data_IF_502434022225
#
_entry.id   IF_502434022225
#
_cell.length_a   1.000
_cell.length_b   1.000
_cell.length_c   1.000
_cell.angle_alpha   90.00
_cell.angle_beta   90.00
_cell.angle_gamma   90.00
#
_symmetry.space_group_name_H-M   'P 1'
#
loop_
_entity.id
_entity.type
_entity.pdbx_description
1 polymer ?
#
# COMPACT_ATOMS: atom_id res chain seq x y z
N UNK A 1 -10.39 -1.60 -45.48
CA UNK A 1 -11.75 -0.92 -44.92
C UNK A 1 -11.38 -1.61 -43.01
N UNK A 2 -10.49 -0.73 -42.26
CA UNK A 2 -9.84 -0.80 -40.97
C UNK A 2 -10.90 -0.35 -39.77
N UNK A 3 -12.12 -1.38 -39.85
CA UNK A 3 -13.05 -1.39 -38.98
C UNK A 3 -12.16 -2.11 -37.66
N UNK A 4 -12.35 -1.14 -36.39
CA UNK A 4 -12.18 -1.15 -35.01
C UNK A 4 -13.33 -1.32 -34.19
N UNK A 5 -13.45 -2.20 -33.71
CA UNK A 5 -14.49 -2.73 -33.01
C UNK A 5 -14.62 -1.41 -31.83
N UNK A 6 -15.77 -0.44 -32.05
CA UNK A 6 -16.07 0.15 -30.49
C UNK A 6 -15.79 -0.58 -28.84
N UNK A 7 -15.03 -0.53 -28.67
CA UNK A 7 -14.87 -0.99 -26.78
C UNK A 7 -16.40 -0.78 -26.12
N UNK A 8 -17.24 0.74 -26.34
CA UNK A 8 -18.64 0.05 -25.88
C UNK A 8 -19.30 -1.02 -26.11
N UNK A 9 -19.17 -0.92 -27.67
CA UNK A 9 -19.99 -1.69 -28.28
C UNK A 9 -19.70 -3.11 -27.83
N UNK A 10 -18.51 -3.34 -27.75
CA UNK A 10 -17.94 -4.58 -27.14
C UNK A 10 -18.44 -5.26 -25.76
N UNK A 11 -18.57 -4.21 -24.83
CA UNK A 11 -18.56 -4.39 -23.64
C UNK A 11 -20.69 -4.35 -23.32
N UNK A 12 -21.14 -3.58 -24.35
CA UNK A 12 -22.69 -3.88 -24.32
C UNK A 12 -22.90 -5.15 -24.52
N UNK A 13 -22.42 -5.65 -25.71
CA UNK A 13 -22.50 -7.65 -26.43
C UNK A 13 -21.93 -8.51 -25.17
N UNK A 14 -20.59 -8.56 -24.54
CA UNK A 14 -20.27 -9.42 -23.67
C UNK A 14 -20.91 -8.79 -22.06
N UNK A 15 -21.10 -8.03 -22.08
CA UNK A 15 -21.30 -7.59 -20.42
C UNK A 15 -19.87 -7.84 -19.63
N UNK A 16 -18.96 -7.52 -20.19
CA UNK A 16 -17.33 -7.81 -19.59
C UNK A 16 -16.51 -6.49 -19.41
N UNK A 17 -16.48 -5.55 -18.67
CA UNK A 17 -15.40 -4.96 -18.47
C UNK A 17 -13.99 -4.65 -18.43
N UNK A 18 -13.18 -4.70 -19.46
CA UNK A 18 -11.96 -5.33 -19.36
C UNK A 18 -11.07 -4.20 -18.61
N UNK A 19 -11.54 -3.77 -17.62
CA UNK A 19 -10.94 -2.40 -16.92
C UNK A 19 -10.45 -2.72 -15.53
N UNK A 20 -9.32 -2.49 -14.94
CA UNK A 20 -9.16 -2.70 -13.34
C UNK A 20 -8.56 -1.16 -12.97
N UNK A 21 -9.40 -1.06 -11.74
CA UNK A 21 -8.70 0.20 -11.22
C UNK A 21 -7.95 0.22 -10.80
N UNK A 22 -6.83 0.70 -10.30
CA UNK A 22 -5.83 1.01 -9.06
C UNK A 22 -5.17 2.35 -8.47
N UNK A 23 -5.03 2.08 -7.18
CA UNK A 23 -5.68 3.59 -6.61
C UNK A 23 -4.45 3.27 -6.04
N UNK A 24 -3.11 4.48 -6.32
CA UNK A 24 -2.12 4.61 -5.48
C UNK A 24 -1.32 5.27 -4.60
N UNK A 25 -0.92 4.89 -2.91
CA UNK A 25 -0.90 6.51 -2.43
C UNK A 25 0.25 7.78 -3.03
N UNK A 26 1.39 6.94 -3.73
CA UNK A 26 2.32 8.10 -3.84
C UNK A 26 2.89 7.06 -5.23
N UNK A 27 3.00 7.58 -6.87
CA UNK A 27 3.82 6.61 -7.74
C UNK A 27 4.99 7.04 -7.95
N UNK A 28 5.92 8.08 -6.74
CA UNK A 28 6.95 8.93 -6.59
C UNK A 28 7.63 7.73 -5.94
N UNK A 29 6.96 7.12 -5.13
CA UNK A 29 7.69 6.11 -4.55
C UNK A 29 7.97 4.64 -5.18
N UNK A 30 9.25 4.39 -4.81
CA UNK A 30 10.06 3.25 -5.80
C UNK A 30 9.24 2.04 -5.29
N UNK A 31 8.73 1.71 -4.29
CA UNK A 31 7.75 0.51 -4.06
C UNK A 31 6.66 0.71 -4.32
N UNK A 32 6.14 1.73 -4.36
CA UNK A 32 4.95 1.67 -5.29
C UNK A 32 5.00 1.79 -6.46
N UNK A 33 5.78 1.99 -7.55
CA UNK A 33 6.39 2.18 -8.82
C UNK A 33 6.64 0.95 -8.97
N UNK A 34 6.96 -0.32 -8.88
CA UNK A 34 7.39 -1.78 -8.52
C UNK A 34 6.21 -2.19 -8.57
N UNK A 35 5.45 -1.95 -7.21
CA UNK A 35 3.67 -2.64 -7.67
C UNK A 35 3.04 -2.52 -8.57
N UNK A 36 3.21 -0.88 -8.98
CA UNK A 36 2.14 -0.78 -10.06
C UNK A 36 2.34 -1.50 -11.60
N UNK A 37 3.72 -1.36 -11.29
CA UNK A 37 4.53 -2.05 -12.64
C UNK A 37 4.00 -3.41 -12.82
N UNK A 38 4.46 -4.31 -11.87
CA UNK A 38 3.67 -6.13 -11.51
C UNK A 38 2.57 -5.86 -11.51
N UNK A 39 1.87 -5.22 -11.19
CA UNK A 39 0.11 -5.36 -11.62
C UNK A 39 -0.46 -5.22 -12.54
N UNK A 40 0.59 -4.11 -13.69
CA UNK A 40 0.23 -3.57 -14.71
C UNK A 40 0.73 -4.89 -16.09
N UNK A 41 1.88 -5.60 -15.57
CA UNK A 41 2.21 -6.54 -16.10
C UNK A 41 1.39 -8.03 -16.21
N UNK A 42 0.57 -7.94 -15.42
CA UNK A 42 -0.31 -9.20 -14.81
C UNK A 42 -1.92 -8.98 -15.40
N UNK A 43 -1.94 -7.59 -15.37
CA UNK A 43 -3.30 -6.94 -16.32
C UNK A 43 -3.59 -6.91 -18.12
N UNK A 44 -1.83 -6.99 -18.36
CA UNK A 44 -2.02 -6.69 -19.53
C UNK A 44 -1.91 -8.19 -20.18
N UNK A 45 -1.68 -8.93 -19.39
CA UNK A 45 -1.52 -10.54 -20.30
C UNK A 45 -2.47 -11.40 -19.93
N UNK A 46 -3.64 -10.95 -19.31
CA UNK A 46 -4.61 -10.81 -18.99
C UNK A 46 -6.25 -9.95 -19.79
N UNK A 47 -4.95 -9.25 -20.92
CA UNK A 47 -5.91 -8.30 -21.88
C UNK A 47 -6.73 -7.48 -21.03
N UNK A 48 -6.26 -7.13 -19.53
CA UNK A 48 -6.80 -5.96 -19.21
C UNK A 48 -6.63 -4.86 -18.85
N UNK A 49 -7.00 -3.13 -19.38
CA UNK A 49 -6.50 -2.21 -18.96
C UNK A 49 -6.89 -1.86 -17.62
N UNK A 50 -5.19 -0.60 -17.21
CA UNK A 50 -5.08 -0.54 -15.68
C UNK A 50 -5.78 0.93 -16.01
N UNK A 51 -6.37 1.59 -14.85
CA UNK A 51 -6.41 2.64 -14.83
C UNK A 51 -6.27 3.13 -13.38
N UNK A 52 -5.06 3.64 -13.70
CA UNK A 52 -4.41 4.56 -12.81
C UNK A 52 -4.88 5.55 -11.54
N UNK A 53 -5.07 5.52 -10.43
CA UNK A 53 -5.40 7.11 -9.42
C UNK A 53 -4.42 6.99 -8.54
N UNK A 54 -3.64 8.85 -8.75
CA UNK A 54 -2.41 8.89 -7.69
C UNK A 54 -3.25 9.45 -6.74
N UNK A 55 -3.04 9.35 -5.14
CA UNK A 55 -4.01 9.98 -4.25
C UNK A 55 -2.92 10.99 -3.78
N UNK A 56 -1.75 10.94 -3.71
CA UNK A 56 -0.60 11.66 -3.30
C UNK A 56 -1.16 11.65 -1.43
N UNK A 57 -1.37 10.55 -0.83
CA UNK A 57 -1.55 10.35 0.74
C UNK A 57 -2.61 11.42 0.98
N UNK A 58 -3.67 11.80 -0.24
CA UNK A 58 -4.87 12.49 -0.10
C UNK A 58 -6.33 11.63 0.42
N UNK A 59 -6.64 11.42 1.28
CA UNK A 59 -7.98 10.77 1.79
C UNK A 59 -8.96 11.02 1.04
N UNK A 60 -9.27 12.13 0.46
CA UNK A 60 -10.20 12.51 -0.02
C UNK A 60 -10.56 12.56 -2.07
N UNK A 61 -8.94 12.43 -2.49
CA UNK A 61 -8.59 11.87 -3.54
C UNK A 61 -9.11 10.65 -3.88
N UNK A 62 -8.27 9.61 -2.82
CA UNK A 62 -8.74 8.51 -2.31
C UNK A 62 -10.10 7.97 -2.51
N UNK A 63 -11.41 8.58 -1.96
CA UNK A 63 -12.55 8.27 -1.64
C UNK A 63 -13.02 8.52 -3.00
N UNK A 64 -12.81 9.85 -3.43
CA UNK A 64 -13.12 10.50 -5.39
C UNK A 64 -12.83 9.41 -6.14
N UNK A 65 -11.07 8.64 -6.11
CA UNK A 65 -10.95 7.65 -7.57
C UNK A 65 -11.72 6.41 -6.67
N UNK A 66 -12.36 5.88 -5.62
CA UNK A 66 -13.18 4.99 -5.57
C UNK A 66 -14.85 5.38 -6.14
N UNK A 67 -14.79 6.15 -6.23
CA UNK A 67 -15.84 6.74 -6.55
C UNK A 67 -15.87 6.48 -8.10
N UNK A 68 -15.07 7.35 -8.57
CA UNK A 68 -14.63 7.67 -10.12
C UNK A 68 -14.58 6.22 -10.84
N UNK A 69 -13.73 5.14 -9.98
CA UNK A 69 -13.77 4.47 -10.85
C UNK A 69 -15.21 3.30 -11.01
N UNK A 70 -15.76 3.24 -9.58
CA UNK A 70 -17.34 2.48 -10.12
C UNK A 70 -18.32 3.32 -11.47
N UNK A 71 -18.08 4.56 -11.28
CA UNK A 71 -18.82 5.35 -12.23
C UNK A 71 -18.07 4.49 -13.88
N UNK A 72 -16.35 4.82 -13.95
CA UNK A 72 -16.32 4.15 -15.30
C UNK A 72 -16.55 2.25 -15.12
N UNK A 73 -17.13 1.25 -14.64
CA UNK A 73 -17.97 0.25 -14.30
C UNK A 73 -16.74 -0.45 -14.77
N UNK A 74 -15.22 -0.41 -13.46
CA UNK A 74 -14.23 -0.92 -13.88
C UNK A 74 -14.55 -2.53 -12.92
N UNK A 75 -14.04 -3.44 -13.15
CA UNK A 75 -13.93 -5.06 -13.08
C UNK A 75 -14.03 -5.22 -11.80
N UNK A 76 -13.21 -4.52 -10.95
CA UNK A 76 -12.63 -4.45 -9.42
C UNK A 76 -11.66 -3.22 -9.83
N UNK A 77 -10.96 -3.04 -8.19
CA UNK A 77 -10.68 -2.55 -7.64
C UNK A 77 -9.24 -3.04 -7.15
N UNK A 78 -7.83 -2.55 -7.21
CA UNK A 78 -6.81 -2.97 -6.31
C UNK A 78 -6.00 -1.59 -5.93
N UNK A 79 -6.70 -1.49 -4.35
CA UNK A 79 -6.01 -0.35 -3.56
C UNK A 79 -4.97 -0.95 -2.56
N UNK A 80 -3.57 0.03 -3.05
CA UNK A 80 -2.28 0.25 -2.32
C UNK A 80 -2.48 0.83 -1.01
N UNK A 81 -3.31 0.37 0.27
CA UNK A 81 -3.58 1.15 1.16
C UNK A 81 -2.42 2.19 1.37
N UNK A 82 -2.96 3.28 2.37
CA UNK A 82 -2.27 3.91 3.25
C UNK A 82 -2.57 3.51 4.67
N UNK A 83 -4.02 4.78 4.81
CA UNK A 83 -4.35 4.92 6.02
C UNK A 83 -5.71 4.46 6.25
N UNK A 84 -6.11 3.85 7.10
CA UNK A 84 -7.18 3.09 7.09
C UNK A 84 -8.15 4.14 7.70
N UNK A 85 -9.50 4.61 7.33
CA UNK A 85 -10.34 5.31 8.19
C UNK A 85 -11.66 4.96 8.35
N UNK A 86 -12.36 5.41 9.41
CA UNK A 86 -13.86 5.12 8.81
C UNK A 86 -14.80 5.36 7.78
N UNK A 87 -13.76 6.84 6.88
CA UNK A 87 -14.42 7.12 5.81
C UNK A 87 -14.39 6.16 5.06
N UNK A 88 -13.28 5.91 4.76
CA UNK A 88 -12.77 4.66 4.16
C UNK A 88 -13.50 2.84 3.73
N UNK A 89 -13.25 2.38 5.17
CA UNK A 89 -14.37 1.71 5.67
C UNK A 89 -15.40 1.24 5.22
N UNK A 90 -16.44 2.77 5.28
CA UNK A 90 -17.88 2.86 4.70
C UNK A 90 -17.48 3.13 3.10
N UNK A 91 -16.89 3.73 2.56
CA UNK A 91 -16.92 3.50 0.77
C UNK A 91 -16.65 2.32 0.56
N UNK A 92 -15.19 1.12 0.86
CA UNK A 92 -14.90 -0.21 0.58
C UNK A 92 -16.06 -0.60 0.67
N UNK A 93 -16.82 -1.01 1.96
CA UNK A 93 -18.13 -1.69 2.44
C UNK A 93 -19.73 -1.31 1.29
N UNK A 94 -19.28 -0.09 0.96
CA UNK A 94 -20.31 0.18 -0.03
C UNK A 94 -19.87 0.12 -1.61
N UNK A 95 -18.38 -0.01 -1.62
CA UNK A 95 -17.92 -0.83 -3.26
C UNK A 95 -19.05 -1.24 -4.01
N UNK A 96 -19.69 -1.23 -5.31
CA UNK A 96 -20.16 -2.23 -5.90
C UNK A 96 -19.56 -2.91 -6.78
N UNK A 97 -18.02 -2.87 -6.25
CA UNK A 97 -17.41 -3.69 -7.80
C UNK A 97 -16.13 -3.95 -6.62
N UNK A 98 -15.64 -5.68 -6.71
CA UNK A 98 -14.48 -6.40 -6.03
C UNK A 98 -13.52 -5.24 -5.75
N UNK A 99 -12.80 -5.26 -4.25
CA UNK A 99 -12.17 -4.52 -3.70
C UNK A 99 -10.67 -5.30 -3.15
N UNK A 100 -9.37 -5.19 -3.77
CA UNK A 100 -8.18 -5.77 -2.97
C UNK A 100 -7.54 -4.79 -2.68
N UNK A 101 -7.25 -5.09 -1.21
CA UNK A 101 -6.15 -3.82 -0.35
C UNK A 101 -5.07 -4.71 -0.56
N UNK A 102 -3.85 -4.03 -0.88
CA UNK A 102 -2.32 -4.11 -0.70
C UNK A 102 -1.02 -3.59 -0.30
N UNK A 103 -0.21 -4.21 0.58
CA UNK A 103 0.26 -3.58 1.44
C UNK A 103 0.10 -3.19 3.02
N UNK A 104 -1.20 -3.70 3.41
CA UNK A 104 -1.82 -3.03 4.64
C UNK A 104 -3.18 -4.40 4.92
N UNK A 105 -3.46 -4.12 5.94
CA UNK A 105 -4.25 -5.33 6.22
C UNK A 105 -5.19 -4.27 6.76
N UNK A 106 -6.35 -4.48 6.12
CA UNK A 106 -7.50 -3.95 6.37
C UNK A 106 -8.53 -4.50 6.74
N UNK A 107 -9.32 -4.65 7.68
CA UNK A 107 -10.95 -5.52 8.18
C UNK A 107 -12.20 -5.55 6.79
N UNK A 108 -12.52 -6.82 6.85
CA UNK A 108 -14.02 -7.27 5.79
C UNK A 108 -13.22 -7.14 4.19
N UNK A 109 -12.40 -6.66 3.94
CA UNK A 109 -11.65 -6.50 2.60
C UNK A 109 -10.80 -7.62 2.54
N UNK A 110 -10.89 -8.31 0.95
CA UNK A 110 -9.45 -9.34 0.26
C UNK A 110 -8.23 -7.96 0.48
N UNK A 111 -7.24 -8.95 1.58
CA UNK A 111 -6.17 -7.98 1.30
C UNK A 111 -4.97 -8.80 1.39
N UNK A 112 -3.84 -8.45 0.57
CA UNK A 112 -2.16 -8.61 0.26
C UNK A 112 -1.64 -7.71 0.72
N UNK A 113 -0.71 -8.68 1.68
CA UNK A 113 0.14 -7.76 2.78
C UNK A 113 1.45 -8.49 3.31
N UNK A 114 2.31 -7.60 3.79
CA UNK A 114 3.79 -8.75 4.38
C UNK A 114 3.43 -8.62 5.68
N UNK A 115 4.09 -9.71 6.31
CA UNK A 115 3.92 -9.52 7.83
C UNK A 115 5.14 -8.58 8.09
N UNK A 116 5.15 -7.67 7.97
CA UNK A 116 5.62 -6.61 8.48
C UNK A 116 6.52 -6.49 9.72
N UNK A 117 5.91 -7.10 11.03
CA UNK A 117 6.06 -7.23 12.04
C UNK A 117 7.57 -8.38 11.96
N UNK A 118 6.80 -9.75 11.43
CA UNK A 118 8.28 -10.63 11.79
C UNK A 118 9.19 -10.29 10.85
N UNK A 119 9.15 -9.57 9.68
CA UNK A 119 9.85 -9.14 9.09
C UNK A 119 10.96 -8.02 9.70
N UNK A 120 10.60 -7.12 10.39
CA UNK A 120 11.21 -5.91 11.45
C UNK A 120 12.15 -6.96 12.42
N UNK A 121 11.41 -7.93 12.30
CA UNK A 121 11.86 -8.33 14.00
C UNK A 121 13.03 -9.04 13.49
N UNK A 122 13.28 -10.31 12.85
CA UNK A 122 14.04 -10.80 12.32
C UNK A 122 14.94 -10.07 11.76
N UNK A 123 15.20 -9.23 11.17
CA UNK A 123 16.34 -8.17 10.59
C UNK A 123 16.87 -7.78 11.78
N UNK A 124 15.65 -7.06 12.51
CA UNK A 124 16.96 -7.01 14.21
C UNK A 124 17.45 -7.45 14.73
N UNK A 125 16.80 -9.00 14.85
CA UNK A 125 17.79 -10.16 15.09
C UNK A 125 19.31 -10.57 14.59
N UNK A 126 19.30 -10.59 13.57
CA UNK A 126 20.35 -10.22 12.75
C UNK A 126 21.25 -9.34 13.11
N UNK A 127 20.73 -8.02 13.82
CA UNK A 127 21.78 -6.87 13.46
C UNK A 127 22.04 -6.87 15.33
N UNK A 128 21.56 -7.45 15.97
CA UNK A 128 21.93 -8.25 17.00
C UNK A 128 22.79 -9.57 17.22
N UNK A 129 22.78 -10.25 16.47
CA UNK A 129 23.78 -11.56 16.53
C UNK A 129 25.20 -11.31 15.75
N UNK A 130 24.89 -9.61 14.90
CA UNK A 130 26.25 -9.19 14.38
C UNK A 130 26.60 -8.24 15.41
N UNK A 131 26.05 -8.04 16.85
CA UNK A 131 26.92 -7.30 18.06
C UNK A 131 26.35 -5.82 18.01
N UNK A 132 25.30 -5.21 17.44
CA UNK A 132 24.66 -3.87 16.60
C UNK A 132 23.61 -3.93 18.13
N UNK A 133 24.24 -3.15 18.91
CA UNK A 133 23.35 -3.02 20.36
C UNK A 133 22.72 -1.65 20.27
N UNK A 134 23.37 -0.73 19.31
CA UNK A 134 22.56 1.03 19.30
C UNK A 134 21.98 0.97 18.20
N UNK A 135 20.47 1.08 18.18
CA UNK A 135 19.39 0.93 17.58
C UNK A 135 18.93 1.93 17.15
N UNK A 136 18.88 2.73 16.07
CA UNK A 136 17.10 3.71 15.42
C UNK A 136 16.35 3.25 15.12
N UNK A 137 15.02 3.36 15.34
CA UNK A 137 13.92 3.35 13.87
C UNK A 137 13.84 4.57 13.38
N UNK A 138 13.94 4.29 11.83
CA UNK A 138 13.87 5.66 11.64
C UNK A 138 12.03 4.78 10.61
N UNK A 139 10.54 5.34 10.89
CA UNK A 139 9.75 4.67 9.78
C UNK A 139 8.70 5.69 9.78
N UNK A 140 7.86 5.22 9.33
CA UNK A 140 6.68 5.64 9.11
C UNK A 140 5.52 5.98 10.67
N UNK A 141 4.71 7.26 9.88
CA UNK A 141 3.70 7.74 11.39
C UNK A 141 3.14 6.24 11.86
N UNK A 142 2.34 6.80 12.77
CA UNK A 142 1.32 5.53 13.73
C UNK A 142 0.16 5.59 12.76
N UNK A 143 -0.08 6.35 12.07
CA UNK A 143 -1.88 6.64 10.95
C UNK A 143 -1.39 5.19 10.27
N UNK A 144 0.13 4.64 9.81
CA UNK A 144 -0.06 3.59 9.05
C UNK A 144 0.43 2.79 9.70
N UNK A 145 -0.18 1.37 9.88
CA UNK A 145 -0.27 0.10 10.36
C UNK A 145 1.43 -0.64 10.11
N UNK A 146 1.21 -0.64 9.30
CA UNK A 146 2.54 -1.55 8.64
C UNK A 146 3.95 -1.07 8.58
N UNK A 147 3.85 0.52 8.15
CA UNK A 147 5.28 0.90 8.42
C UNK A 147 5.33 1.88 9.54
N UNK A 148 4.14 2.17 10.37
CA UNK A 148 4.79 2.59 11.03
C UNK A 148 4.45 1.87 12.87
N UNK A 149 3.48 1.08 13.08
CA UNK A 149 3.01 0.41 13.96
C UNK A 149 3.70 -0.91 13.48
N UNK A 150 3.51 -2.11 12.97
CA UNK A 150 4.33 -3.36 12.93
C UNK A 150 5.49 -3.33 12.59
N UNK A 151 6.13 -2.90 11.74
CA UNK A 151 7.45 -2.48 11.93
C UNK A 151 8.40 -2.72 13.34
N UNK A 152 7.65 -0.98 13.66
CA UNK A 152 8.36 -0.89 14.95
C UNK A 152 8.15 -1.85 16.12
N UNK A 153 6.82 -2.38 16.20
CA UNK A 153 6.80 -3.52 17.05
C UNK A 153 7.63 -4.71 17.23
N UNK A 154 7.58 -5.18 15.93
CA UNK A 154 8.98 -6.40 15.56
C UNK A 154 10.13 -6.09 15.93
N UNK A 155 10.90 -4.62 15.94
CA UNK A 155 11.95 -4.00 16.35
C UNK A 155 11.99 -4.13 18.00
N UNK A 156 11.00 -3.67 18.22
CA UNK A 156 11.12 -3.44 19.93
C UNK A 156 11.32 -5.02 20.45
N UNK A 157 9.93 -5.74 20.11
CA UNK A 157 9.83 -7.72 20.33
C UNK A 157 11.67 -7.73 20.28
N UNK A 158 11.79 -7.87 19.41
CA UNK A 158 13.98 -8.28 18.98
C UNK A 158 14.70 -7.72 20.24
N UNK A 159 14.25 -6.29 20.38
CA UNK A 159 15.22 -5.71 21.47
C UNK A 159 14.69 -6.53 22.97
N UNK A 160 13.48 -6.28 22.84
CA UNK A 160 13.56 -7.19 24.57
C UNK A 160 13.40 -8.98 25.07
N UNK A 161 13.57 -9.50 23.54
CA UNK A 161 14.37 -10.77 23.16
C UNK A 161 15.69 -10.78 23.76
N UNK A 162 16.52 -9.95 23.43
CA UNK A 162 17.90 -9.57 23.59
C UNK A 162 18.34 -9.24 25.05
N UNK A 163 17.26 -9.23 25.79
CA UNK A 163 17.52 -8.65 26.84
C UNK A 163 17.81 -6.77 27.19
N UNK A 164 17.18 -6.10 25.97
CA UNK A 164 17.44 -4.70 26.05
C UNK A 164 16.41 -4.13 26.20
N UNK A 165 15.96 -2.62 26.35
CA UNK A 165 14.98 -1.83 26.78
C UNK A 165 14.20 -1.59 25.26
N UNK A 166 13.21 -2.44 24.95
CA UNK A 166 12.67 -2.46 23.48
C UNK A 166 11.54 -0.76 23.45
N UNK A 167 11.28 -0.26 24.93
CA UNK A 167 9.81 0.70 24.99
C UNK A 167 10.95 1.82 24.98
N UNK A 168 12.36 1.84 25.02
CA UNK A 168 13.38 3.06 24.79
C UNK A 168 13.85 3.13 23.86
N UNK A 169 13.31 2.57 22.36
CA UNK A 169 13.70 2.49 21.52
C UNK A 169 13.69 3.66 20.47
N UNK A 170 14.96 4.46 20.57
CA UNK A 170 14.63 5.62 19.82
C UNK A 170 14.12 6.13 18.52
N UNK A 171 13.30 6.88 18.05
CA UNK A 171 12.26 6.33 16.87
C UNK A 171 12.17 8.17 16.21
N UNK A 172 12.26 8.14 15.09
CA UNK A 172 12.55 8.95 14.01
C UNK A 172 11.21 9.04 13.36
N UNK A 173 10.23 9.83 12.98
CA UNK A 173 9.05 10.06 12.11
C UNK A 173 9.39 10.46 10.60
N UNK A 174 9.25 9.46 9.38
CA UNK A 174 9.53 10.02 8.07
C UNK A 174 8.06 10.11 8.28
N UNK A 175 7.59 11.58 7.58
CA UNK A 175 6.47 12.55 6.43
C UNK A 175 6.20 11.80 5.43
N UNK A 176 7.43 10.74 4.97
CA UNK A 176 7.39 10.66 3.68
C UNK A 176 8.65 9.35 3.25
N UNK A 177 8.41 8.45 2.14
CA UNK A 177 8.96 7.57 1.55
C UNK A 177 10.09 8.47 0.52
N UNK A 178 10.89 9.36 0.79
CA UNK A 178 11.47 9.69 -0.06
C UNK A 178 13.25 9.60 0.30
N UNK A 179 13.86 9.76 -0.71
CA UNK A 179 15.39 10.19 -0.40
C UNK A 179 15.91 11.40 0.32
N UNK A 180 15.75 12.41 0.40
CA UNK A 180 15.14 13.30 1.02
C UNK A 180 14.86 13.42 2.41
N UNK A 181 13.93 13.02 2.62
CA UNK A 181 13.07 12.75 3.63
C UNK A 181 14.13 11.52 4.86
N UNK A 182 14.39 10.87 4.31
CA UNK A 182 15.68 10.00 4.77
C UNK A 182 16.67 10.66 5.46
N UNK A 183 17.47 11.20 4.48
CA UNK A 183 18.86 11.92 4.95
C UNK A 183 18.25 13.07 5.85
N UNK A 184 16.77 13.57 6.12
CA UNK A 184 16.81 14.57 7.09
C UNK A 184 16.41 13.91 8.18
N UNK A 185 16.13 12.48 8.51
CA UNK A 185 15.57 11.96 9.46
C UNK A 185 16.85 11.26 10.08
N UNK A 186 17.95 11.25 9.58
CA UNK A 186 19.63 11.34 9.75
C UNK A 186 20.02 11.88 10.21
N UNK A 187 19.90 12.91 10.49
CA UNK A 187 20.41 13.96 10.87
C UNK A 187 19.96 14.28 12.37
N UNK A 188 18.45 14.13 12.48
CA UNK A 188 18.35 14.02 14.07
C UNK A 188 18.68 13.41 15.06
#
# INVERSE_FOLDING_TARGET
>A
TGYRPDTAAQTLRTGKVNQVGVIAPSIGSQSVGQITAGIASELDAKSYLMLLGNTELDAQRELGYLTAMQRNHVAGIILLGSYYTPQLAQALKNCSVPVVVTGQRFPDVACVYNDDHTAARELTQRMLEHGRRRIVYIGGSERDDATGIQRREGVQDALRDAGLDGDQLPRICCNAFTVEEGQRCMQE
#
